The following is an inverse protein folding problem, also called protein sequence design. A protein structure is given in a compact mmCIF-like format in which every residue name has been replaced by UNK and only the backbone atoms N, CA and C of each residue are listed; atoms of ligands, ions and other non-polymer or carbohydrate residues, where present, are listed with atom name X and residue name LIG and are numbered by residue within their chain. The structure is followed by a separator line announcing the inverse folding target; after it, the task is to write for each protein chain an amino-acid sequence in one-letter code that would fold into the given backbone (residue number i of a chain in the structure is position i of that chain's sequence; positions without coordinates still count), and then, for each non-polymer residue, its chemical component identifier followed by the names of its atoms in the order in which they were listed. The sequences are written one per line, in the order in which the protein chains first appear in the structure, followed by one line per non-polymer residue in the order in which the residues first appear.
data_IF_189690763770
#
_entry.id   IF_189690763770
#
_cell.length_a   1.000
_cell.length_b   1.000
_cell.length_c   1.000
_cell.angle_alpha   90.00
_cell.angle_beta   90.00
_cell.angle_gamma   90.00
#
_symmetry.space_group_name_H-M   'P 1'
#
loop_
_entity.id
_entity.type
_entity.pdbx_description
1 polymer ?
#
# COMPACT_ATOMS: atom_id res chain seq x y z
N UNK A 1 -31.32 21.93 -56.78
CA UNK A 1 -31.18 23.65 -56.82
C UNK A 1 -31.01 24.22 -56.00
N UNK A 2 -30.19 25.49 -55.62
CA UNK A 2 -29.62 26.16 -54.87
C UNK A 2 -28.71 25.69 -54.41
N UNK A 3 -27.34 25.86 -54.63
CA UNK A 3 -25.89 26.13 -54.14
C UNK A 3 -25.85 27.72 -52.97
N UNK A 4 -25.28 27.65 -51.88
CA UNK A 4 -24.18 28.78 -51.56
C UNK A 4 -23.40 28.62 -50.58
N UNK A 5 -22.07 29.11 -51.43
CA UNK A 5 -21.38 28.75 -50.82
C UNK A 5 -20.99 29.79 -50.02
N UNK A 6 -20.01 29.66 -48.88
CA UNK A 6 -20.02 30.88 -47.85
C UNK A 6 -18.24 30.84 -47.35
N UNK A 7 -17.72 31.66 -47.60
CA UNK A 7 -15.74 31.59 -47.35
C UNK A 7 -15.19 31.89 -46.27
N UNK A 8 -14.08 31.13 -46.33
CA UNK A 8 -13.16 31.70 -45.89
C UNK A 8 -12.46 32.40 -44.95
N UNK A 9 -12.10 32.41 -43.24
CA UNK A 9 -11.33 33.57 -42.86
C UNK A 9 -10.11 32.73 -42.33
N UNK A 10 -8.86 32.37 -42.91
CA UNK A 10 -7.56 32.14 -42.17
C UNK A 10 -6.85 32.98 -41.30
N UNK A 11 -6.83 32.61 -40.12
CA UNK A 11 -6.16 33.98 -39.37
C UNK A 11 -4.75 33.17 -38.97
N UNK A 12 -3.63 33.09 -39.46
CA UNK A 12 -2.74 32.46 -39.14
C UNK A 12 -1.92 33.79 -38.10
N UNK A 13 -1.77 32.64 -37.50
CA UNK A 13 -0.81 33.31 -35.95
C UNK A 13 0.44 32.65 -35.74
N UNK A 14 1.29 34.41 -36.13
CA UNK A 14 2.79 33.36 -35.85
C UNK A 14 3.22 33.45 -34.32
N UNK A 15 3.55 32.23 -33.79
CA UNK A 15 3.75 31.98 -32.87
C UNK A 15 5.49 32.34 -32.81
N UNK A 16 5.98 33.01 -31.94
CA UNK A 16 7.43 33.60 -31.87
C UNK A 16 8.36 32.49 -30.89
N UNK A 17 9.33 32.05 -31.27
CA UNK A 17 9.96 31.11 -30.32
C UNK A 17 10.81 32.37 -29.96
N UNK A 18 10.55 32.32 -28.23
CA UNK A 18 11.55 32.77 -27.31
C UNK A 18 12.62 31.88 -26.78
N UNK A 19 13.73 31.59 -27.36
CA UNK A 19 14.62 31.24 -26.39
C UNK A 19 14.78 31.11 -24.93
N UNK A 20 14.89 30.28 -24.04
CA UNK A 20 15.15 30.77 -22.49
C UNK A 20 16.67 30.89 -22.46
N UNK A 21 17.05 32.04 -21.87
CA UNK A 21 18.10 32.50 -21.55
C UNK A 21 18.35 31.69 -20.27
N UNK A 22 19.21 31.14 -19.67
CA UNK A 22 19.63 30.81 -18.33
C UNK A 22 20.41 32.21 -17.81
N UNK A 23 19.64 32.44 -17.02
CA UNK A 23 20.24 33.90 -16.35
C UNK A 23 20.96 33.17 -15.04
N UNK A 24 22.11 33.04 -15.39
CA UNK A 24 23.01 32.52 -14.19
C UNK A 24 22.89 33.60 -12.95
N UNK A 25 21.93 33.13 -11.91
CA UNK A 25 21.83 33.91 -10.80
C UNK A 25 23.10 33.66 -10.05
N UNK A 26 24.54 34.15 -9.85
CA UNK A 26 24.97 33.35 -8.57
C UNK A 26 24.79 34.84 -7.54
N UNK A 27 24.19 34.48 -6.54
CA UNK A 27 23.69 34.94 -5.20
C UNK A 27 24.37 34.43 -4.44
N UNK A 28 25.23 34.69 -3.55
CA UNK A 28 26.17 34.33 -2.50
C UNK A 28 24.79 33.86 -1.91
N UNK A 29 24.49 32.38 -1.16
CA UNK A 29 23.48 32.17 -0.06
C UNK A 29 24.60 32.51 1.35
N UNK A 30 24.44 33.61 1.63
CA UNK A 30 24.30 33.60 3.27
C UNK A 30 24.05 32.61 4.38
N UNK A 31 24.35 31.95 4.54
CA UNK A 31 23.20 31.17 5.60
C UNK A 31 22.13 31.28 6.58
N UNK A 32 21.50 30.76 6.54
CA UNK A 32 19.75 30.31 6.59
C UNK A 32 20.66 29.54 8.38
N UNK A 33 19.92 30.09 9.64
CA UNK A 33 20.46 29.55 10.83
C UNK A 33 20.03 28.77 10.90
N UNK A 34 20.60 27.30 11.77
CA UNK A 34 20.37 25.83 12.12
C UNK A 34 18.51 26.14 12.41
N UNK A 35 17.67 25.74 11.48
CA UNK A 35 16.88 25.36 11.75
C UNK A 35 15.88 24.34 11.23
N UNK A 36 16.72 23.61 10.97
CA UNK A 36 17.25 22.05 9.75
C UNK A 36 17.92 21.08 11.04
N UNK A 37 17.41 21.07 12.15
CA UNK A 37 18.23 19.79 12.09
C UNK A 37 17.05 18.59 11.18
N UNK A 38 17.77 18.41 10.22
CA UNK A 38 17.44 17.07 9.45
C UNK A 38 17.41 16.03 10.55
N UNK A 39 16.96 15.82 11.20
CA UNK A 39 16.57 14.47 11.77
C UNK A 39 16.60 13.45 10.69
N UNK A 40 17.33 12.39 10.74
CA UNK A 40 16.92 11.24 9.99
C UNK A 40 15.67 11.02 10.21
N UNK A 41 14.87 10.58 8.76
CA UNK A 41 13.49 10.31 8.73
C UNK A 41 13.44 9.61 9.47
N UNK A 42 12.33 9.45 10.43
CA UNK A 42 11.96 7.51 11.36
C UNK A 42 11.57 6.95 10.41
N UNK A 43 12.73 5.43 11.08
CA UNK A 43 12.40 4.07 10.47
C UNK A 43 11.09 4.07 9.82
N UNK A 44 10.88 3.80 8.51
CA UNK A 44 9.75 3.46 8.14
C UNK A 44 9.09 2.29 9.00
N UNK A 45 9.87 1.75 9.23
CA UNK A 45 9.93 0.14 10.43
C UNK A 45 10.24 0.14 11.32
N UNK A 46 9.41 0.50 12.52
CA UNK A 46 9.43 0.23 13.80
C UNK A 46 8.70 -1.20 14.13
N UNK A 47 9.62 -2.10 15.08
CA UNK A 47 9.40 -2.84 15.87
C UNK A 47 8.13 -2.93 16.24
N UNK A 48 6.73 -3.34 16.37
CA UNK A 48 5.23 -2.86 17.48
C UNK A 48 5.79 -3.47 18.84
N UNK A 49 5.89 -3.04 19.17
CA UNK A 49 6.66 -3.49 21.25
C UNK A 49 5.68 -3.11 22.20
N UNK A 50 4.01 -3.39 21.75
CA UNK A 50 3.26 -2.77 22.61
C UNK A 50 3.05 -4.71 23.42
N UNK A 51 3.01 -4.55 24.29
CA UNK A 51 3.16 -6.09 25.43
C UNK A 51 2.29 -6.62 24.62
N UNK A 52 1.15 -6.51 24.27
CA UNK A 52 -0.22 -7.52 24.06
C UNK A 52 0.36 -7.92 22.41
N UNK A 53 1.44 -7.82 21.89
CA UNK A 53 1.65 -7.86 20.40
C UNK A 53 2.82 -8.74 20.57
N UNK A 54 3.98 -8.50 21.37
CA UNK A 54 5.11 -8.78 21.95
C UNK A 54 4.90 -10.81 22.16
N UNK A 55 4.17 -11.04 22.80
CA UNK A 55 4.10 -12.45 23.53
C UNK A 55 3.05 -13.16 22.15
N UNK A 56 2.43 -12.28 20.85
CA UNK A 56 1.83 -13.42 20.20
C UNK A 56 2.56 -14.17 19.70
N UNK A 57 1.42 -15.17 19.18
CA UNK A 57 2.33 -16.49 18.66
C UNK A 57 2.61 -15.62 17.22
N UNK A 58 3.61 -15.92 16.33
CA UNK A 58 3.86 -15.47 15.09
C UNK A 58 2.88 -15.97 13.75
N UNK A 59 1.88 -16.61 14.38
CA UNK A 59 0.83 -17.93 13.48
C UNK A 59 -0.46 -17.20 14.09
N UNK A 60 -0.63 -16.22 15.13
CA UNK A 60 -2.18 -15.69 15.00
C UNK A 60 -2.30 -13.97 14.57
N UNK A 61 -3.20 -13.84 14.61
CA UNK A 61 -3.39 -12.69 14.18
C UNK A 61 -2.76 -11.67 14.74
N UNK A 62 -2.15 -11.84 15.69
CA UNK A 62 -1.70 -10.37 16.64
C UNK A 62 -0.10 -10.18 16.17
N UNK A 63 0.44 -11.74 16.00
CA UNK A 63 1.83 -11.75 15.62
C UNK A 63 1.88 -11.45 13.90
N UNK A 64 0.80 -11.95 12.96
CA UNK A 64 0.73 -11.49 11.64
C UNK A 64 0.32 -9.66 11.35
N UNK A 65 -0.30 -9.34 12.60
CA UNK A 65 -0.03 -8.06 12.13
C UNK A 65 1.00 -7.04 13.12
N UNK A 66 1.47 -7.75 13.87
CA UNK A 66 2.36 -7.14 14.99
C UNK A 66 4.13 -7.28 13.58
N UNK A 67 4.53 -8.66 12.58
CA UNK A 67 5.04 -8.14 11.83
C UNK A 67 5.02 -7.72 10.57
N UNK A 68 3.64 -7.86 9.96
CA UNK A 68 3.63 -7.57 8.53
C UNK A 68 2.58 -6.74 8.54
N UNK A 69 1.07 -6.67 8.70
CA UNK A 69 0.07 -5.57 8.28
C UNK A 69 -0.44 -4.78 9.38
N UNK A 70 0.64 -4.67 10.37
CA UNK A 70 0.13 -3.39 11.41
C UNK A 70 0.89 -1.95 10.76
N UNK A 71 0.61 -0.54 11.54
CA UNK A 71 0.88 0.08 11.41
C UNK A 71 2.45 0.70 10.73
N UNK A 72 3.45 -0.13 11.54
CA UNK A 72 4.91 0.05 11.11
C UNK A 72 5.76 -1.47 11.77
N UNK A 73 4.60 -2.41 11.00
CA UNK A 73 5.09 -3.50 10.02
C UNK A 73 6.36 -3.73 9.03
N UNK A 74 6.85 -4.50 9.11
CA UNK A 74 7.79 -5.17 8.29
C UNK A 74 6.99 -4.44 6.69
N UNK A 75 5.76 -5.19 6.48
CA UNK A 75 4.83 -5.16 5.14
C UNK A 75 4.24 -3.92 5.48
N UNK A 76 4.42 -2.61 6.04
CA UNK A 76 3.26 -1.51 6.20
C UNK A 76 3.31 -0.83 5.22
N UNK A 77 1.74 -1.16 4.96
CA UNK A 77 0.85 0.26 4.51
C UNK A 77 -0.34 0.41 5.35
N UNK A 78 -0.21 -0.18 6.31
CA UNK A 78 -1.45 0.07 7.31
C UNK A 78 -1.77 1.06 8.21
N UNK A 79 -2.42 1.67 8.64
CA UNK A 79 -2.75 2.94 9.19
C UNK A 79 -2.11 4.55 8.88
N UNK A 80 -1.65 4.16 7.77
CA UNK A 80 -1.22 5.64 6.90
C UNK A 80 -1.91 6.87 6.33
N UNK A 81 -3.23 6.12 5.92
CA UNK A 81 -4.23 6.75 4.85
C UNK A 81 -4.13 6.65 3.48
N UNK A 82 -2.86 6.06 2.93
CA UNK A 82 -2.22 6.51 1.50
C UNK A 82 -3.03 5.01 0.68
N UNK A 83 -2.81 3.66 1.40
CA UNK A 83 -3.17 2.65 0.98
C UNK A 83 -3.93 2.33 1.96
N UNK A 84 -3.87 1.71 3.16
CA UNK A 84 -4.85 1.19 4.31
C UNK A 84 -4.71 2.31 5.54
N UNK A 85 -5.88 2.13 6.04
CA UNK A 85 -5.91 3.19 6.98
C UNK A 85 -7.52 3.28 7.69
N UNK A 86 -8.26 4.35 8.45
CA UNK A 86 -9.72 4.73 8.90
C UNK A 86 -10.67 4.73 7.01
N UNK A 87 -11.87 4.81 7.33
CA UNK A 87 -12.73 4.79 6.23
C UNK A 87 -12.72 6.26 6.00
N UNK A 88 -13.21 6.13 4.63
CA UNK A 88 -12.83 7.63 4.39
C UNK A 88 -11.83 8.21 3.87
N UNK A 89 -10.65 7.49 3.98
CA UNK A 89 -9.49 8.24 3.59
C UNK A 89 -9.03 7.54 2.41
N UNK A 90 -8.41 7.96 1.60
CA UNK A 90 -8.26 8.01 0.05
C UNK A 90 -7.52 6.43 -0.49
N UNK A 91 -6.90 5.94 0.63
CA UNK A 91 -6.19 4.79 0.15
C UNK A 91 -7.12 3.47 0.47
N UNK A 92 -8.23 3.80 1.17
CA UNK A 92 -9.10 3.01 1.76
C UNK A 92 -10.16 2.82 0.65
N UNK A 93 -10.54 3.80 0.00
CA UNK A 93 -12.01 4.36 -1.04
C UNK A 93 -11.65 3.42 -2.32
N UNK A 94 -10.06 3.27 -2.46
CA UNK A 94 -9.83 2.79 -3.85
C UNK A 94 -9.38 1.40 -3.26
N UNK A 95 -8.49 1.06 -2.05
CA UNK A 95 -8.70 -0.54 -1.74
C UNK A 95 -9.41 -1.40 -1.49
N UNK A 96 -10.27 -1.00 -0.58
CA UNK A 96 -11.97 -1.83 0.04
C UNK A 96 -11.34 -1.99 1.48
N UNK A 97 -9.46 -1.86 1.71
CA UNK A 97 -9.44 -2.33 3.04
C UNK A 97 -8.91 -1.04 4.22
N UNK A 98 -9.83 -1.62 5.37
CA UNK A 98 -9.73 -0.87 6.55
C UNK A 98 -8.99 -1.11 7.41
N UNK A 99 -8.03 -0.57 8.05
CA UNK A 99 -6.75 -1.24 8.76
C UNK A 99 -6.36 0.51 9.58
N UNK A 100 -7.43 0.33 10.46
CA UNK A 100 -7.50 1.71 11.15
C UNK A 100 -6.65 1.63 12.51
N UNK A 101 -6.61 -0.10 13.04
CA UNK A 101 -6.74 -0.52 13.99
C UNK A 101 -6.55 -2.23 14.10
N UNK A 102 -6.23 -3.32 14.96
CA UNK A 102 -5.90 -4.20 14.63
C UNK A 102 -7.35 -5.10 14.81
N UNK A 103 -7.89 -4.94 14.67
CA UNK A 103 -9.36 -5.49 14.78
C UNK A 103 -10.13 -4.98 13.35
N UNK A 104 -10.11 -4.01 13.03
CA UNK A 104 -10.64 -3.11 11.41
C UNK A 104 -9.69 -4.24 10.55
N UNK A 105 -8.49 -4.25 10.41
CA UNK A 105 -7.28 -4.75 9.76
C UNK A 105 -8.09 -6.38 9.52
N UNK A 106 -8.31 -6.86 10.93
CA UNK A 106 -8.48 -8.29 10.73
C UNK A 106 -9.85 -8.52 9.80
N UNK A 107 -10.80 -7.72 10.16
CA UNK A 107 -12.18 -7.85 9.71
C UNK A 107 -11.94 -7.38 8.18
N UNK A 108 -11.47 -6.30 7.74
CA UNK A 108 -11.15 -6.24 6.58
C UNK A 108 -10.44 -7.20 5.78
N UNK A 109 -9.60 -8.23 6.47
CA UNK A 109 -8.80 -9.63 5.72
C UNK A 109 -9.89 -10.63 5.29
N UNK A 110 -10.87 -10.49 6.57
CA UNK A 110 -11.91 -11.43 6.45
C UNK A 110 -13.01 -11.28 5.84
N UNK A 111 -13.34 -10.38 5.96
CA UNK A 111 -14.88 -9.84 5.49
C UNK A 111 -14.56 -9.07 4.50
N UNK A 112 -15.64 -8.78 3.30
CA UNK A 112 -16.25 -7.63 2.13
C UNK A 112 -16.54 -6.56 3.02
N UNK A 113 -16.23 -5.97 4.03
CA UNK A 113 -16.68 -4.72 4.90
C UNK A 113 -16.80 -3.90 4.17
N UNK A 114 -16.30 -3.28 3.23
CA UNK A 114 -15.95 -1.93 2.05
C UNK A 114 -15.69 -2.13 0.97
N UNK A 115 -16.72 -2.59 0.10
CA UNK A 115 -16.27 -2.80 -1.21
C UNK A 115 -15.94 -1.62 -1.92
N UNK A 116 -14.93 -2.09 -2.79
CA UNK A 116 -14.36 -1.73 -3.20
C UNK A 116 -14.92 -2.06 -4.66
N UNK A 117 -14.49 -0.37 -5.75
CA UNK A 117 -15.11 -1.20 -7.29
C UNK A 117 -14.14 -2.02 -7.65
N UNK A 118 -13.02 -2.45 -7.46
CA UNK A 118 -11.64 -3.24 -7.83
C UNK A 118 -12.37 -4.52 -7.19
N UNK A 119 -13.05 -5.13 -5.61
CA UNK A 119 -12.69 -6.01 -4.76
C UNK A 119 -13.82 -6.46 -4.65
N UNK A 120 -14.59 -7.56 -4.93
CA UNK A 120 -15.61 -7.72 -3.99
C UNK A 120 -15.83 -8.95 -2.99
N UNK A 121 -14.47 -9.00 -2.60
CA UNK A 121 -14.43 -10.50 -1.59
C UNK A 121 -12.85 -10.01 -0.49
N UNK A 122 -13.13 -10.72 0.17
CA UNK A 122 -12.64 -10.83 1.46
C UNK A 122 -11.36 -11.77 0.97
N UNK A 123 -9.94 -11.00 1.24
CA UNK A 123 -8.27 -11.22 1.35
C UNK A 123 -8.53 -13.23 1.69
N UNK A 124 -9.11 -13.65 2.62
CA UNK A 124 -9.14 -14.96 3.30
C UNK A 124 -10.85 -15.14 3.80
N UNK A 125 -10.92 -16.11 3.30
CA UNK A 125 -12.78 -16.77 3.37
C UNK A 125 -12.43 -17.88 4.34
N UNK A 126 -13.76 -18.44 4.55
CA UNK A 126 -14.10 -19.29 5.49
C UNK A 126 -13.74 -21.02 4.80
N UNK A 127 -13.82 -20.84 3.01
CA UNK A 127 -13.34 -21.96 1.94
C UNK A 127 -11.55 -21.89 2.11
N UNK A 128 -10.93 -20.81 2.62
CA UNK A 128 -9.59 -21.23 2.60
C UNK A 128 -9.28 -21.69 3.62
N UNK A 129 -9.67 -22.43 4.81
CA UNK A 129 -8.93 -22.91 5.33
C UNK A 129 -8.50 -24.32 5.49
N UNK A 130 -9.58 -24.94 4.63
CA UNK A 130 -9.12 -26.46 4.20
C UNK A 130 -7.62 -26.22 3.10
N UNK A 131 -7.97 -25.06 2.16
CA UNK A 131 -6.76 -24.52 1.00
C UNK A 131 -5.94 -23.23 0.87
N UNK A 132 -5.25 -23.42 1.64
CA UNK A 132 -4.81 -21.71 2.40
C UNK A 132 -3.84 -21.23 0.98
N UNK A 133 -3.44 -21.84 0.08
CA UNK A 133 -2.37 -21.54 -1.39
C UNK A 133 -3.99 -20.94 -1.88
N UNK A 134 -5.30 -21.45 -2.25
CA UNK A 134 -6.38 -20.36 -2.93
C UNK A 134 -6.41 -19.01 -2.43
N UNK A 135 -6.31 -18.78 -1.42
CA UNK A 135 -6.76 -17.31 -0.65
C UNK A 135 -6.60 -16.05 -1.30
N UNK A 136 -7.40 -15.14 -1.97
CA UNK A 136 -7.07 -14.31 -2.39
C UNK A 136 -5.86 -13.27 -1.83
N UNK A 137 -5.54 -13.35 -0.84
CA UNK A 137 -4.65 -12.89 -0.41
C UNK A 137 -3.13 -13.15 -0.56
N UNK A 138 -2.95 -14.55 -1.42
CA UNK A 138 -1.60 -14.77 -1.96
C UNK A 138 -1.65 -13.78 -3.02
N UNK A 139 -2.98 -13.85 -4.02
CA UNK A 139 -2.96 -13.28 -5.54
C UNK A 139 -2.67 -11.91 -4.93
N UNK A 140 -2.15 -10.94 -4.00
CA UNK A 140 -2.09 -9.38 -4.19
C UNK A 140 -0.79 -9.35 -3.70
N UNK A 141 -0.47 -10.42 -3.05
CA UNK A 141 0.92 -10.01 -2.19
C UNK A 141 2.10 -10.13 -3.42
N UNK A 142 3.45 -9.40 -3.11
CA UNK A 142 4.73 -9.70 -2.96
C UNK A 142 5.22 -10.88 -2.53
N UNK A 143 5.53 -11.95 -2.98
CA UNK A 143 6.11 -13.36 -2.75
C UNK A 143 7.51 -13.51 -3.47
N UNK A 144 8.69 -13.68 -2.46
CA UNK A 144 10.00 -13.98 -2.64
C UNK A 144 10.32 -15.80 -2.86
N UNK A 145 10.55 -15.76 -4.05
CA UNK A 145 10.32 -17.37 -4.55
C UNK A 145 12.10 -17.88 -3.97
N UNK A 146 12.10 -19.19 -3.87
CA UNK A 146 13.03 -19.75 -3.35
C UNK A 146 14.61 -19.34 -4.56
N UNK A 147 14.03 -19.31 -5.55
CA UNK A 147 15.00 -19.25 -6.41
C UNK A 147 15.65 -17.50 -6.46
N UNK A 148 14.95 -16.49 -5.81
CA UNK A 148 15.42 -15.06 -5.10
C UNK A 148 14.74 -14.41 -6.02
N UNK A 149 13.29 -14.70 -7.37
CA UNK A 149 12.71 -13.94 -7.88
C UNK A 149 11.53 -13.21 -6.73
N UNK A 150 10.90 -12.32 -7.24
CA UNK A 150 9.63 -11.51 -6.27
C UNK A 150 8.70 -11.87 -7.59
N UNK A 151 7.73 -12.50 -7.21
CA UNK A 151 6.19 -12.69 -8.18
C UNK A 151 5.62 -11.79 -7.23
N UNK A 152 5.02 -10.38 -8.04
CA UNK A 152 4.02 -9.62 -7.89
C UNK A 152 2.54 -9.55 -8.75
N UNK A 153 1.58 -9.85 -8.26
CA UNK A 153 0.26 -9.37 -9.02
C UNK A 153 0.04 -7.98 -8.82
N UNK A 154 -0.52 -7.65 -7.81
CA UNK A 154 -0.91 -6.03 -7.13
C UNK A 154 -0.41 -5.70 -6.09
N UNK A 155 0.98 -6.02 -6.55
CA UNK A 155 2.65 -5.15 -6.04
C UNK A 155 2.24 -4.99 -4.42
N UNK A 156 1.54 -5.93 -3.59
CA UNK A 156 1.51 -5.49 -2.28
C UNK A 156 2.57 -6.31 -0.82
N UNK A 157 3.36 -5.05 -0.29
CA UNK A 157 3.14 -3.91 0.48
C UNK A 157 3.64 -3.40 -1.06
N UNK A 158 2.91 -1.77 -1.28
CA UNK A 158 3.63 -1.31 -2.11
C UNK A 158 4.68 -0.36 -1.54
N UNK A 159 4.90 -0.09 -0.22
CA UNK A 159 5.99 0.34 0.64
C UNK A 159 6.46 -0.52 2.06
N UNK A 160 7.72 -0.66 2.10
CA UNK A 160 8.89 -0.34 0.94
C UNK A 160 8.52 -1.51 0.28
N UNK A 161 9.52 -0.51 -1.11
CA UNK A 161 9.24 -1.00 -2.69
C UNK A 161 10.06 -2.24 -2.87
N UNK A 162 11.23 -2.36 -2.08
CA UNK A 162 11.84 -3.78 -1.50
C UNK A 162 11.79 -4.74 -0.67
N UNK A 163 10.35 -4.88 -0.16
CA UNK A 163 9.98 -5.71 0.78
C UNK A 163 9.25 -6.66 -0.11
N UNK A 164 9.32 -8.34 0.23
CA UNK A 164 8.86 -9.08 -0.55
C UNK A 164 8.56 -10.46 0.70
N UNK A 165 7.59 -10.66 1.08
CA UNK A 165 7.01 -11.93 1.87
C UNK A 165 7.90 -12.84 1.24
N UNK A 166 8.53 -13.42 2.48
CA UNK A 166 9.23 -14.97 2.03
C UNK A 166 8.95 -16.08 2.28
N UNK A 167 9.17 -17.12 1.97
CA UNK A 167 8.25 -18.45 2.06
C UNK A 167 7.73 -18.68 3.29
N UNK A 168 8.57 -18.74 4.17
CA UNK A 168 8.64 -18.62 5.81
C UNK A 168 7.38 -17.38 6.81
N UNK A 169 6.87 -16.22 5.79
CA UNK A 169 6.16 -15.59 6.29
C UNK A 169 4.88 -16.22 5.23
N UNK A 170 4.62 -16.66 4.17
CA UNK A 170 3.72 -16.94 3.65
C UNK A 170 2.85 -18.05 4.19
N UNK A 171 4.41 -19.47 4.93
CA UNK A 171 3.61 -20.33 5.72
C UNK A 171 3.26 -20.16 7.07
N UNK A 172 3.45 -18.94 7.66
CA UNK A 172 2.70 -18.46 8.86
C UNK A 172 1.29 -18.13 8.69
N UNK A 173 1.03 -16.99 7.35
CA UNK A 173 0.39 -16.55 7.16
C UNK A 173 -1.11 -17.91 6.89
N UNK A 174 -0.35 -18.93 5.81
CA UNK A 174 -0.90 -20.05 6.03
C UNK A 174 -1.23 -21.00 7.01
N UNK A 175 -0.83 -20.70 8.23
CA UNK A 175 -0.41 -21.65 9.17
C UNK A 175 -1.85 -20.60 10.08
N UNK A 176 -1.71 -19.13 10.36
CA UNK A 176 -3.15 -18.68 10.54
C UNK A 176 -4.67 -19.09 10.01
N UNK A 177 -4.44 -19.03 8.78
CA UNK A 177 -5.60 -19.65 7.66
C UNK A 177 -6.12 -20.76 8.09
N UNK A 178 -5.47 -21.87 7.99
CA UNK A 178 -5.34 -23.12 8.56
C UNK A 178 -6.31 -23.00 9.91
N UNK A 179 -5.79 -22.61 10.89
CA UNK A 179 -6.41 -22.26 12.46
C UNK A 179 -7.68 -21.39 12.15
N UNK A 180 -8.21 -21.61 11.28
CA UNK A 180 -9.51 -20.47 11.08
C UNK A 180 -9.56 -19.30 10.68
N UNK A 181 -8.26 -18.69 10.75
CA UNK A 181 -7.79 -17.41 10.12
C UNK A 181 -8.77 -16.13 11.60
N UNK A 182 -8.60 -16.69 12.50
CA UNK A 182 -9.50 -15.96 13.77
C UNK A 182 -8.71 -14.42 14.25
N UNK A 183 -9.66 -13.57 15.24
CA UNK A 183 -9.11 -12.46 15.81
C UNK A 183 -8.53 -13.14 17.12
N UNK A 184 -7.73 -12.87 17.91
CA UNK A 184 -6.60 -13.20 18.80
C UNK A 184 -6.94 -12.18 19.90
N UNK A 185 -7.50 -11.42 19.53
CA UNK A 185 -7.51 -9.72 19.83
C UNK A 185 -8.47 -9.11 20.49
#
# INVERSE_FOLDING_TARGET
MRTRVGALAIVATFVAAAAPGCASASGDVVGGGPRFDAGLPDPLVQPINEPSLTEASPTSWGGLYRDFFGKRARGGCAGTGACHGSIGRPGVSISGFVCADIDDCWRSMRQDVHPSPMYKRAMVQDDDVAAPDGAFLFKVLRVRLPDGTVEANLDMPQQPRDFAFSEDDVARMKTWIRNGGLNDR
#
